data_IF_488077914852
#
_entry.id   IF_488077914852
#
_cell.length_a   1.000
_cell.length_b   1.000
_cell.length_c   1.000
_cell.angle_alpha   90.00
_cell.angle_beta   90.00
_cell.angle_gamma   90.00
#
_symmetry.space_group_name_H-M   'P 1'
#
loop_
_entity.id
_entity.type
_entity.pdbx_description
1 polymer ?
#
# COMPACT_ATOMS: atom_id res chain seq x y z
N UNK A 1 4.76 -10.90 -31.45
CA UNK A 1 4.00 -10.85 -30.28
C UNK A 1 3.20 -9.40 -30.07
N UNK A 2 1.75 -9.71 -30.18
CA UNK A 2 0.65 -8.73 -30.58
C UNK A 2 0.44 -7.88 -29.02
N UNK A 3 1.17 -6.48 -28.92
CA UNK A 3 1.01 -5.95 -27.88
C UNK A 3 -0.67 -5.58 -27.26
N UNK A 4 -1.44 -6.07 -28.00
CA UNK A 4 -3.19 -5.88 -27.57
C UNK A 4 -3.29 -6.87 -26.67
N UNK A 5 -2.62 -8.01 -27.24
CA UNK A 5 -3.32 -9.41 -26.30
C UNK A 5 -2.54 -9.59 -25.16
N UNK A 6 -1.43 -9.02 -24.92
CA UNK A 6 0.02 -8.99 -23.86
C UNK A 6 -0.77 -7.49 -23.11
N UNK A 7 -1.06 -7.29 -23.53
CA UNK A 7 -1.90 -5.73 -21.98
C UNK A 7 -3.07 -6.50 -22.31
N UNK A 8 -3.99 -7.16 -22.66
CA UNK A 8 -5.55 -7.76 -22.18
C UNK A 8 -4.87 -9.02 -21.18
N UNK A 9 -4.07 -9.48 -21.68
CA UNK A 9 -3.66 -10.96 -20.12
C UNK A 9 -3.11 -10.23 -18.99
N UNK A 10 -1.78 -9.16 -18.99
CA UNK A 10 -1.31 -8.57 -18.20
C UNK A 10 -2.46 -7.47 -17.25
N UNK A 11 -3.48 -6.83 -17.70
CA UNK A 11 -4.34 -6.39 -17.21
C UNK A 11 -5.44 -7.33 -16.47
N UNK A 12 -5.76 -8.27 -17.04
CA UNK A 12 -6.93 -8.90 -16.45
C UNK A 12 -6.09 -10.69 -14.92
N UNK A 13 -4.49 -10.54 -15.83
CA UNK A 13 -4.23 -11.14 -14.49
C UNK A 13 -3.91 -10.25 -12.94
N UNK A 14 -3.47 -9.10 -13.59
CA UNK A 14 -3.25 -7.90 -12.58
C UNK A 14 -4.80 -7.79 -11.26
N UNK A 15 -6.06 -7.61 -12.43
CA UNK A 15 -7.72 -7.44 -11.63
C UNK A 15 -7.71 -8.62 -10.99
N UNK A 16 -7.71 -9.91 -11.20
CA UNK A 16 -7.98 -11.02 -10.72
C UNK A 16 -7.40 -11.12 -9.12
N UNK A 17 -6.03 -11.16 -9.51
CA UNK A 17 -5.10 -10.75 -7.98
C UNK A 17 -5.47 -9.69 -7.14
N UNK A 18 -5.97 -8.49 -7.96
CA UNK A 18 -6.53 -7.72 -6.90
C UNK A 18 -7.82 -8.30 -6.15
N UNK A 19 -8.64 -8.75 -7.19
CA UNK A 19 -9.68 -9.14 -6.06
C UNK A 19 -10.18 -10.37 -5.59
N UNK A 20 -8.82 -11.39 -5.57
CA UNK A 20 -8.45 -12.12 -4.50
C UNK A 20 -8.26 -11.64 -3.47
N UNK A 21 -7.29 -10.53 -3.59
CA UNK A 21 -6.44 -9.97 -2.34
C UNK A 21 -7.71 -9.48 -1.63
N UNK A 22 -8.67 -8.40 -2.30
CA UNK A 22 -9.71 -8.10 -1.76
C UNK A 22 -10.84 -9.35 -0.79
N UNK A 23 -11.28 -9.91 -1.27
CA UNK A 23 -12.02 -10.81 -1.07
C UNK A 23 -11.30 -12.19 -0.01
N UNK A 24 -9.57 -12.26 0.46
CA UNK A 24 -9.21 -12.54 1.30
C UNK A 24 -9.19 -11.62 2.73
N UNK A 25 -9.26 -10.20 2.32
CA UNK A 25 -9.01 -9.15 3.25
C UNK A 25 -10.43 -9.21 3.78
N UNK A 26 -11.58 -9.33 2.82
CA UNK A 26 -13.17 -9.20 4.14
C UNK A 26 -12.75 -10.41 4.95
N UNK A 27 -12.79 -11.74 4.35
CA UNK A 27 -12.96 -12.76 4.85
C UNK A 27 -12.03 -13.00 6.80
N UNK A 28 -10.79 -12.16 6.68
CA UNK A 28 -9.86 -11.40 7.67
C UNK A 28 -11.11 -10.67 8.90
N UNK A 29 -11.78 -9.28 7.80
CA UNK A 29 -12.03 -8.99 8.82
C UNK A 29 -13.47 -9.32 9.24
N UNK A 30 -14.06 -10.58 9.05
CA UNK A 30 -14.91 -10.87 9.96
C UNK A 30 -16.22 -9.97 8.93
N UNK A 31 -16.20 -9.21 7.71
CA UNK A 31 -17.08 -8.46 7.62
C UNK A 31 -16.35 -6.90 7.52
N UNK A 32 -17.13 -6.17 6.84
CA UNK A 32 -16.95 -4.54 6.81
C UNK A 32 -17.62 -4.08 7.51
N UNK A 33 -17.24 -3.65 8.54
CA UNK A 33 -17.18 -2.72 9.77
C UNK A 33 -16.80 -1.74 9.69
N UNK A 34 -17.49 -0.22 10.28
CA UNK A 34 -16.92 0.88 9.83
C UNK A 34 -15.34 1.31 10.51
N UNK A 35 -15.42 0.64 11.86
CA UNK A 35 -14.20 0.72 13.07
C UNK A 35 -13.65 -0.41 12.74
N UNK A 36 -13.03 -1.15 11.28
CA UNK A 36 -11.96 -1.82 10.76
C UNK A 36 -11.10 -0.55 9.99
N UNK A 37 -12.29 0.18 9.59
CA UNK A 37 -11.17 1.63 8.53
C UNK A 37 -10.76 2.72 9.31
N UNK A 38 -10.36 2.34 10.16
CA UNK A 38 -9.78 3.68 11.15
C UNK A 38 -9.24 4.46 10.65
N UNK A 39 -8.93 5.42 11.15
CA UNK A 39 -7.75 6.65 10.31
C UNK A 39 -6.17 5.89 10.55
N UNK A 40 -5.80 5.06 10.88
CA UNK A 40 -4.70 3.74 11.04
C UNK A 40 -4.48 3.93 10.14
N UNK A 41 -5.32 2.84 9.40
CA UNK A 41 -5.48 1.92 8.25
C UNK A 41 -5.37 2.72 7.25
N UNK A 42 -6.54 3.73 6.95
CA UNK A 42 -5.79 4.87 5.54
C UNK A 42 -4.74 5.68 5.75
N UNK A 43 -3.65 5.59 6.86
CA UNK A 43 -2.36 6.19 6.64
C UNK A 43 -1.39 5.10 5.94
N UNK A 44 -1.74 4.10 6.54
CA UNK A 44 -0.69 3.16 6.16
C UNK A 44 -1.20 2.25 4.74
N UNK A 45 -2.49 2.42 4.12
CA UNK A 45 -2.77 2.28 3.11
C UNK A 45 -2.15 3.45 1.82
N UNK A 46 -2.44 4.73 2.30
CA UNK A 46 -1.96 5.96 1.66
C UNK A 46 -0.41 5.64 1.72
N UNK A 47 0.62 5.76 2.74
CA UNK A 47 2.12 5.52 2.05
C UNK A 47 2.59 3.98 1.53
N UNK A 48 1.51 3.42 1.64
CA UNK A 48 1.88 2.32 0.39
C UNK A 48 1.49 2.38 -0.46
N UNK A 49 0.57 3.17 -1.23
CA UNK A 49 0.50 4.07 -2.57
C UNK A 49 1.37 5.01 -3.15
N UNK A 50 1.55 5.38 -2.02
CA UNK A 50 2.37 6.78 -2.42
C UNK A 50 4.16 5.91 -2.83
N UNK A 51 4.68 5.15 -1.74
CA UNK A 51 5.65 4.62 -2.02
C UNK A 51 5.66 3.54 -3.25
N UNK A 52 4.79 3.05 -3.52
CA UNK A 52 5.10 2.61 -5.22
C UNK A 52 4.53 3.31 -6.68
N UNK A 53 4.33 4.73 -6.21
CA UNK A 53 3.71 4.95 -7.52
C UNK A 53 5.20 4.74 -8.65
N UNK A 54 5.18 4.17 -9.89
CA UNK A 54 6.13 4.35 -10.63
C UNK A 54 6.89 3.12 -10.79
N UNK A 55 7.02 2.14 -9.79
CA UNK A 55 8.15 0.78 -9.78
C UNK A 55 7.56 -0.42 -9.09
N UNK A 56 6.84 -0.79 -9.52
CA UNK A 56 6.23 -2.15 -8.71
C UNK A 56 6.94 -2.64 -7.34
N UNK A 57 8.78 -2.60 -7.77
CA UNK A 57 9.76 -3.31 -6.89
C UNK A 57 9.44 -2.20 -5.46
N UNK A 58 9.41 -0.64 -5.48
CA UNK A 58 9.49 -0.25 -4.26
C UNK A 58 7.69 -0.40 -3.75
N UNK A 59 6.94 -0.92 -3.92
CA UNK A 59 5.94 -1.55 -3.56
C UNK A 59 5.95 -2.33 -2.53
N UNK A 60 6.40 -3.69 -3.34
CA UNK A 60 6.97 -4.81 -2.03
C UNK A 60 7.71 -4.48 -0.93
N UNK A 61 9.17 -3.54 -0.93
CA UNK A 61 9.41 -3.09 0.33
C UNK A 61 8.64 -2.36 0.91
N UNK A 62 7.92 -1.39 0.21
CA UNK A 62 7.01 -0.55 1.23
C UNK A 62 5.92 -0.81 2.28
N UNK A 63 5.12 -2.19 1.48
CA UNK A 63 4.50 -3.79 2.30
C UNK A 63 5.27 -3.84 3.21
N UNK A 64 6.34 -4.38 3.03
CA UNK A 64 7.34 -5.14 4.39
C UNK A 64 7.71 -4.29 5.62
N UNK A 65 7.70 -2.43 5.08
CA UNK A 65 8.35 -1.95 6.27
C UNK A 65 6.31 -1.16 6.40
N UNK A 66 5.76 -1.12 6.07
CA UNK A 66 4.24 -0.33 6.77
C UNK A 66 3.55 -1.06 7.31
N UNK A 67 3.44 -2.76 7.20
CA UNK A 67 2.61 -3.40 7.62
C UNK A 67 3.57 -3.51 9.35
N UNK A 68 4.91 -3.88 8.54
CA UNK A 68 5.62 -4.88 9.75
C UNK A 68 6.00 -3.83 11.29
N UNK A 69 6.21 -2.37 10.57
CA UNK A 69 6.35 -1.45 11.73
C UNK A 69 5.13 -1.69 12.38
N UNK A 70 4.19 -0.89 12.38
CA UNK A 70 2.85 -1.09 12.76
C UNK A 70 2.55 -2.16 14.09
N UNK A 71 2.97 -3.06 14.05
CA UNK A 71 3.24 -4.49 14.70
C UNK A 71 4.44 -4.39 15.66
N UNK A 72 5.17 -3.99 15.68
CA UNK A 72 6.49 -3.76 16.22
C UNK A 72 6.27 -2.40 17.27
N UNK A 73 5.52 -1.52 16.86
CA UNK A 73 5.12 -0.18 17.50
C UNK A 73 3.69 -0.66 18.10
N UNK A 74 2.80 -1.63 18.07
CA UNK A 74 1.56 -2.51 19.22
C UNK A 74 1.69 -2.42 20.36
N UNK A 75 3.52 -2.53 20.54
CA UNK A 75 3.92 -2.67 22.28
C UNK A 75 3.49 -1.04 22.77
N UNK A 76 3.63 -0.21 22.00
CA UNK A 76 3.72 1.16 22.08
C UNK A 76 2.58 2.02 22.27
N UNK A 77 1.81 1.59 22.63
CA UNK A 77 0.19 2.25 22.39
C UNK A 77 0.13 3.38 22.19
N UNK A 78 0.55 4.38 23.25
CA UNK A 78 0.52 5.88 22.77
C UNK A 78 1.23 6.26 21.90
N UNK A 79 2.36 6.31 21.14
CA UNK A 79 2.85 6.83 20.04
C UNK A 79 2.38 6.40 18.70
N UNK A 80 1.61 5.20 18.68
CA UNK A 80 1.49 4.80 17.26
C UNK A 80 1.00 5.41 16.12
N UNK A 81 0.33 6.73 16.33
CA UNK A 81 -0.21 7.43 15.15
C UNK A 81 0.83 8.65 15.31
N UNK A 82 2.14 8.92 16.03
CA UNK A 82 3.31 9.74 16.25
C UNK A 82 4.20 9.40 15.19
N UNK A 83 4.88 7.79 15.25
CA UNK A 83 5.70 6.97 14.60
C UNK A 83 4.80 6.85 12.99
N UNK A 84 3.52 6.44 12.90
CA UNK A 84 3.10 6.44 11.48
C UNK A 84 3.06 7.78 10.97
N UNK A 85 3.01 8.88 11.40
CA UNK A 85 3.22 10.03 10.81
C UNK A 85 4.50 10.66 10.28
N UNK A 86 5.61 10.09 11.05
CA UNK A 86 7.32 9.99 10.65
C UNK A 86 7.82 9.14 9.67
N UNK A 87 6.89 8.22 9.77
CA UNK A 87 7.08 7.10 8.75
C UNK A 87 6.53 7.42 7.50
N UNK A 88 5.36 7.99 7.56
CA UNK A 88 4.54 8.82 6.14
C UNK A 88 5.41 9.89 5.66
N UNK A 89 6.49 10.70 6.53
CA UNK A 89 6.96 11.80 5.96
C UNK A 89 8.42 11.26 5.10
N UNK A 90 8.99 10.25 5.70
CA UNK A 90 9.79 9.54 5.31
C UNK A 90 9.94 8.86 4.46
N UNK A 91 8.59 8.22 4.05
CA UNK A 91 8.13 7.70 2.63
C UNK A 91 7.86 8.31 1.75
N UNK A 92 7.70 10.30 2.16
CA UNK A 92 7.37 10.98 1.05
C UNK A 92 8.86 11.18 0.55
N UNK A 93 9.50 11.41 1.45
CA UNK A 93 10.73 11.59 1.34
C UNK A 93 11.30 10.92 0.22
N UNK A 94 11.69 9.85 0.66
CA UNK A 94 12.34 8.34 -0.56
C UNK A 94 11.67 8.51 -1.84
N UNK A 95 10.17 9.20 -1.92
CA UNK A 95 9.35 9.19 -3.24
C UNK A 95 9.82 10.24 -3.96
N UNK A 96 10.37 11.58 -3.38
CA UNK A 96 10.59 12.62 -4.02
C UNK A 96 11.40 12.87 -5.36
N UNK A 97 12.05 11.56 -5.47
CA UNK A 97 12.42 11.35 -6.91
C UNK A 97 11.61 11.01 -8.10
N UNK A 98 10.67 10.64 -8.02
CA UNK A 98 10.40 10.03 -9.09
C UNK A 98 8.73 11.19 -9.87
N UNK A 99 8.68 11.97 -9.03
CA UNK A 99 7.53 13.37 -9.57
C UNK A 99 7.52 13.59 -10.77
N UNK A 100 9.03 14.12 -11.28
CA UNK A 100 9.34 14.29 -12.49
C UNK A 100 9.10 13.36 -13.44
N UNK A 101 8.79 12.42 -13.20
CA UNK A 101 8.68 11.24 -14.74
C UNK A 101 7.04 11.35 -15.38
N UNK A 102 5.94 11.77 -14.21
CA UNK A 102 4.68 11.51 -14.58
C UNK A 102 4.40 12.97 -15.40
N UNK A 103 4.87 14.04 -15.48
CA UNK A 103 4.97 15.41 -15.72
C UNK A 103 5.76 15.49 -17.10
N UNK A 104 5.82 14.23 -17.86
CA UNK A 104 6.26 14.33 -19.08
C UNK A 104 5.40 13.33 -20.14
#
# INVERSE_FOLDING_TARGET
IDVRHAYIVAFTTSAVLAGLAGALFAVHLYGAYPDSFTFQVSIVVLGLVVTGLGRIMTLGIATLALIGLPEFVRELADYRLLILGIALIIAMRFVTRPWRSVAR
#
